data_IF_198281446956
#
_entry.id   IF_198281446956
#
_cell.length_a   1.000
_cell.length_b   1.000
_cell.length_c   1.000
_cell.angle_alpha   90.00
_cell.angle_beta   90.00
_cell.angle_gamma   90.00
#
_symmetry.space_group_name_H-M   'P 1'
#
loop_
_entity.id
_entity.type
_entity.pdbx_description
1 polymer ?
#
# COMPACT_ATOMS: atom_id res chain seq x y z
N UNK A 1 19.38 2.49 20.74
CA UNK A 1 18.37 2.29 20.10
C UNK A 1 17.30 1.85 21.28
N UNK A 2 17.68 0.47 21.95
CA UNK A 2 17.44 -0.13 23.11
C UNK A 2 16.83 0.48 24.36
N UNK A 3 17.84 1.26 25.03
CA UNK A 3 17.54 2.02 26.02
C UNK A 3 16.99 3.70 25.18
N UNK A 4 16.42 3.56 24.02
CA UNK A 4 15.80 4.88 24.20
C UNK A 4 16.51 5.86 23.70
N UNK A 5 17.55 6.33 23.71
CA UNK A 5 18.58 7.06 23.37
C UNK A 5 18.70 7.29 21.74
N UNK A 6 18.34 6.36 20.92
CA UNK A 6 18.15 6.49 19.32
C UNK A 6 16.41 6.32 19.08
N UNK A 7 15.94 6.65 18.21
CA UNK A 7 14.56 6.60 17.51
C UNK A 7 14.53 5.49 16.82
N UNK A 8 15.41 5.56 16.09
CA UNK A 8 15.53 4.09 14.67
C UNK A 8 16.72 3.96 14.44
N UNK A 9 16.95 2.62 13.96
CA UNK A 9 17.76 1.86 13.64
C UNK A 9 17.34 1.26 11.79
N UNK A 10 18.65 1.28 11.14
CA UNK A 10 18.66 1.43 10.03
C UNK A 10 19.54 -0.08 9.75
N UNK A 11 19.00 -1.18 9.64
CA UNK A 11 19.72 -2.38 9.36
C UNK A 11 19.29 -3.29 8.27
N UNK A 12 19.80 -4.29 7.41
CA UNK A 12 19.61 -5.43 7.06
C UNK A 12 18.83 -6.44 7.41
N UNK A 13 18.38 -7.62 6.82
CA UNK A 13 17.66 -8.28 7.44
C UNK A 13 18.60 -9.29 8.74
N UNK A 14 20.08 -9.01 8.32
CA UNK A 14 20.69 -9.58 9.44
C UNK A 14 20.85 -9.17 10.78
N UNK A 15 20.65 -7.94 11.05
CA UNK A 15 20.35 -7.38 12.21
C UNK A 15 18.77 -7.99 13.03
N UNK A 16 17.86 -8.09 11.68
CA UNK A 16 16.67 -8.68 12.80
C UNK A 16 16.74 -9.82 14.00
N UNK A 17 17.99 -10.36 13.64
CA UNK A 17 17.89 -11.91 15.30
C UNK A 17 18.07 -11.59 16.27
N UNK A 18 17.76 -11.67 17.38
CA UNK A 18 17.87 -11.31 18.84
C UNK A 18 17.38 -10.13 19.32
N UNK A 19 16.68 -9.26 18.05
CA UNK A 19 15.52 -7.98 18.83
C UNK A 19 14.59 -8.44 18.93
N UNK A 20 14.39 -8.34 20.80
CA UNK A 20 13.11 -8.24 21.50
C UNK A 20 13.03 -6.78 22.21
N UNK A 21 12.46 -5.79 21.29
CA UNK A 21 12.18 -4.37 22.13
C UNK A 21 10.22 -4.48 21.89
N UNK A 22 9.61 -4.52 23.03
CA UNK A 22 8.66 -4.73 22.82
C UNK A 22 7.68 -2.96 21.93
N UNK A 23 8.08 -2.30 22.52
CA UNK A 23 7.53 -1.00 22.08
C UNK A 23 7.73 -0.20 20.79
N UNK A 24 8.23 -1.21 19.75
CA UNK A 24 8.47 -1.24 18.18
C UNK A 24 6.95 -0.29 17.49
N UNK A 25 7.09 0.83 17.48
CA UNK A 25 5.62 1.62 16.65
C UNK A 25 5.77 1.94 15.55
N UNK A 26 7.07 1.24 14.67
CA UNK A 26 7.34 1.20 13.00
C UNK A 26 7.86 0.37 12.75
N UNK A 27 7.27 -0.12 11.53
CA UNK A 27 8.80 -0.70 10.87
C UNK A 27 8.54 -0.39 9.75
N UNK A 28 9.90 -0.24 8.77
CA UNK A 28 9.78 0.21 7.39
C UNK A 28 10.93 -0.54 6.85
N UNK A 29 10.04 -1.10 5.33
CA UNK A 29 10.69 -2.07 4.30
C UNK A 29 11.19 -0.97 3.22
N UNK A 30 12.54 -0.55 3.17
CA UNK A 30 12.90 0.63 2.05
C UNK A 30 13.14 -0.46 1.06
N UNK A 31 12.99 -1.68 0.57
CA UNK A 31 12.97 -2.48 -0.61
C UNK A 31 12.15 -3.61 -0.36
N UNK A 32 11.71 -4.02 -1.28
CA UNK A 32 11.14 -5.34 -1.33
C UNK A 32 12.24 -6.49 -0.47
N UNK A 33 10.75 -7.13 -0.04
CA UNK A 33 11.61 -8.44 1.13
C UNK A 33 11.93 -9.79 -0.31
N UNK A 34 12.33 -10.98 0.32
CA UNK A 34 12.56 -11.67 -0.63
C UNK A 34 11.10 -12.91 -0.29
N UNK A 35 10.33 -13.02 0.56
CA UNK A 35 8.88 -13.49 0.32
C UNK A 35 8.14 -13.20 1.61
N UNK A 36 6.99 -13.58 1.54
CA UNK A 36 5.64 -13.13 2.40
C UNK A 36 6.08 -13.35 4.17
N UNK A 37 6.91 -14.52 3.99
CA UNK A 37 7.59 -14.82 5.37
C UNK A 37 8.56 -14.04 5.54
N UNK A 38 9.30 -13.73 5.18
CA UNK A 38 10.44 -13.18 5.32
C UNK A 38 9.80 -11.60 5.60
N UNK A 39 9.11 -10.98 4.95
CA UNK A 39 8.81 -9.90 5.50
C UNK A 39 7.59 -9.98 6.65
N UNK A 40 6.48 -10.88 6.87
CA UNK A 40 5.71 -11.32 7.87
C UNK A 40 6.70 -11.20 9.22
N UNK A 41 7.84 -11.87 9.14
CA UNK A 41 8.69 -11.75 10.65
C UNK A 41 9.19 -10.90 10.66
N UNK A 42 9.80 -10.22 9.71
CA UNK A 42 10.48 -8.77 10.14
C UNK A 42 9.30 -7.39 10.51
N UNK A 43 7.98 -7.62 9.60
CA UNK A 43 6.85 -6.64 10.16
C UNK A 43 6.46 -6.88 11.55
N UNK A 44 6.51 -8.33 11.79
CA UNK A 44 5.72 -8.06 13.07
C UNK A 44 6.66 -8.12 13.99
N UNK A 45 8.09 -7.45 14.09
CA UNK A 45 8.74 -6.97 15.13
C UNK A 45 7.62 -5.49 16.14
N UNK A 46 7.28 -5.05 15.13
CA UNK A 46 6.29 -3.85 15.44
C UNK A 46 5.41 -4.70 16.52
N UNK A 47 5.09 -3.43 17.66
CA UNK A 47 3.82 -3.92 18.24
C UNK A 47 3.47 -4.99 19.33
N UNK A 48 5.00 -5.84 19.73
CA UNK A 48 4.63 -6.80 20.67
C UNK A 48 3.85 -6.59 21.78
N UNK A 49 4.29 -5.45 22.34
CA UNK A 49 3.25 -5.06 23.58
C UNK A 49 1.58 -4.96 23.37
N UNK A 50 1.34 -5.15 21.74
CA UNK A 50 -0.02 -5.42 21.71
C UNK A 50 -0.41 -3.80 20.98
N UNK A 51 0.29 -2.37 21.30
CA UNK A 51 -0.65 -1.75 21.36
C UNK A 51 -0.25 -1.45 19.32
N UNK A 52 -1.23 -0.21 18.76
CA UNK A 52 -0.78 -0.10 17.60
C UNK A 52 0.72 0.40 16.81
N UNK A 53 0.69 0.08 15.58
CA UNK A 53 1.78 -0.07 15.35
C UNK A 53 2.13 -0.01 13.63
N UNK A 54 2.53 0.98 12.72
CA UNK A 54 2.83 0.46 11.28
C UNK A 54 3.94 -0.22 10.58
N UNK A 55 3.45 -1.15 9.95
CA UNK A 55 4.02 -1.45 8.95
C UNK A 55 4.08 -1.35 7.33
N UNK A 56 5.33 -0.38 7.04
CA UNK A 56 5.72 0.28 5.75
C UNK A 56 6.52 -0.36 4.63
N UNK A 57 6.11 -0.76 3.63
CA UNK A 57 6.97 -1.10 2.52
C UNK A 57 6.60 -0.48 1.16
N UNK A 58 7.99 0.48 1.22
CA UNK A 58 8.05 0.67 -0.14
C UNK A 58 8.37 -0.20 -1.55
N UNK A 59 7.39 -0.32 -2.17
CA UNK A 59 7.25 -1.24 -3.64
C UNK A 59 7.54 -0.66 -4.87
N UNK A 60 8.37 -0.71 -5.67
CA UNK A 60 8.70 -0.42 -6.96
C UNK A 60 8.41 -1.92 -7.72
N UNK A 61 7.82 -1.67 -8.96
CA UNK A 61 7.69 -3.08 -10.07
C UNK A 61 9.78 -2.87 -10.41
N UNK A 62 10.37 -1.88 -10.60
CA UNK A 62 11.77 -1.95 -10.91
C UNK A 62 12.66 -2.34 -9.67
N UNK A 63 12.23 -2.85 -9.08
CA UNK A 63 13.06 -3.53 -7.73
C UNK A 63 12.80 -4.72 -8.16
N UNK A 64 11.84 -5.64 -8.33
CA UNK A 64 11.93 -7.08 -8.74
C UNK A 64 12.77 -7.85 -9.15
N UNK A 65 14.08 -7.14 -10.44
CA UNK A 65 14.70 -8.16 -11.35
C UNK A 65 15.71 -7.94 -10.75
N UNK A 66 16.17 -7.33 -9.07
CA UNK A 66 17.53 -7.65 -8.37
C UNK A 66 17.15 -8.01 -7.37
N UNK A 67 16.01 -8.28 -6.71
CA UNK A 67 15.55 -9.11 -6.39
C UNK A 67 15.33 -10.98 -6.63
N UNK A 68 14.99 -10.87 -7.77
CA UNK A 68 14.83 -12.15 -8.70
C UNK A 68 16.15 -12.89 -9.32
N UNK A 69 17.28 -11.47 -8.93
CA UNK A 69 18.51 -12.36 -9.32
C UNK A 69 19.39 -12.57 -8.22
N UNK A 70 18.92 -12.33 -6.79
CA UNK A 70 19.54 -12.78 -5.17
C UNK A 70 18.72 -14.16 -5.07
N UNK A 71 17.52 -14.23 -5.72
CA UNK A 71 17.06 -15.64 -5.00
C UNK A 71 16.46 -16.76 -6.08
N UNK A 72 16.96 -16.40 -7.25
CA UNK A 72 16.59 -17.31 -8.46
C UNK A 72 17.41 -18.78 -8.08
N UNK A 73 18.80 -18.79 -7.04
CA UNK A 73 19.49 -20.22 -6.80
C UNK A 73 18.74 -20.59 -5.60
N UNK A 74 17.88 -19.91 -4.59
CA UNK A 74 17.15 -20.52 -3.83
C UNK A 74 16.31 -21.42 -4.25
N UNK A 75 15.79 -22.86 -3.37
CA UNK A 75 15.07 -23.62 -3.94
C UNK A 75 13.43 -22.60 -3.53
N UNK A 76 13.08 -22.74 -4.68
CA UNK A 76 11.28 -22.10 -4.48
C UNK A 76 12.22 -20.53 -4.67
N UNK A 77 12.94 -19.83 -4.54
CA UNK A 77 13.26 -18.49 -4.31
C UNK A 77 11.82 -17.44 -4.92
N UNK A 78 12.67 -17.58 -6.36
CA UNK A 78 11.61 -16.80 -7.01
C UNK A 78 10.05 -17.32 -6.93
N UNK A 79 9.33 -18.40 -6.17
CA UNK A 79 8.35 -18.52 -6.40
C UNK A 79 8.15 -17.45 -5.64
N UNK A 80 8.55 -17.69 -4.13
CA UNK A 80 8.52 -16.94 -2.46
C UNK A 80 8.46 -15.51 -3.21
N UNK A 81 9.23 -14.96 -4.04
CA UNK A 81 9.55 -13.66 -4.04
C UNK A 81 8.73 -13.17 -5.39
N UNK A 82 7.76 -13.54 -5.66
CA UNK A 82 6.63 -13.84 -6.55
C UNK A 82 5.27 -13.58 -5.67
N UNK A 83 5.27 -14.27 -5.06
CA UNK A 83 4.28 -14.49 -3.96
C UNK A 83 4.16 -13.18 -3.39
N UNK A 84 5.20 -12.43 -2.58
CA UNK A 84 5.12 -10.87 -2.59
C UNK A 84 4.95 -9.63 -2.89
N UNK A 85 5.25 -10.20 -4.19
CA UNK A 85 5.13 -9.04 -5.67
C UNK A 85 3.46 -8.93 -5.83
N UNK A 86 3.08 -10.28 -5.94
CA UNK A 86 1.59 -10.29 -5.92
C UNK A 86 1.04 -9.42 -4.81
N UNK A 87 1.46 -9.82 -3.35
CA UNK A 87 0.65 -9.18 -2.26
C UNK A 87 0.89 -7.36 -2.47
N UNK A 88 1.95 -6.89 -2.51
CA UNK A 88 2.62 -5.89 -3.07
C UNK A 88 1.46 -4.96 -4.06
N UNK A 89 1.30 -5.84 -5.30
CA UNK A 89 0.53 -5.23 -6.72
C UNK A 89 -0.91 -4.93 -6.34
N UNK A 90 -1.62 -6.00 -5.78
CA UNK A 90 -2.86 -5.92 -4.98
C UNK A 90 -3.47 -4.89 -4.74
N UNK A 91 -4.43 -4.08 -5.26
CA UNK A 91 -5.22 -3.02 -4.36
C UNK A 91 -6.71 -3.16 -3.57
N UNK A 92 -7.03 -4.62 -4.52
CA UNK A 92 -8.49 -4.45 -3.73
C UNK A 92 -8.58 -5.84 -2.69
N UNK A 93 -7.33 -6.59 -2.49
CA UNK A 93 -7.44 -7.82 -1.62
C UNK A 93 -6.52 -7.27 0.12
N UNK A 94 -7.55 -7.49 0.91
CA UNK A 94 -6.98 -6.93 2.49
C UNK A 94 -5.31 -7.62 2.42
N UNK A 95 -4.73 -6.93 3.10
CA UNK A 95 -3.14 -7.24 3.23
C UNK A 95 -3.77 -8.24 4.63
N UNK A 96 -3.74 -8.49 5.31
CA UNK A 96 -4.27 -9.16 6.21
C UNK A 96 -4.88 -10.69 5.89
N UNK A 97 -5.96 -10.53 5.21
CA UNK A 97 -6.11 -11.88 4.26
C UNK A 97 -5.10 -12.56 3.38
N UNK A 98 -4.69 -12.00 2.94
CA UNK A 98 -3.49 -12.70 1.94
C UNK A 98 -2.34 -13.05 2.99
N UNK A 99 -2.11 -12.93 4.21
CA UNK A 99 -1.30 -13.47 4.87
C UNK A 99 -1.77 -14.41 5.26
N UNK A 100 -3.27 -14.50 6.01
CA UNK A 100 -4.15 -15.74 6.37
C UNK A 100 -4.00 -16.99 5.23
N UNK A 101 -4.01 -16.41 4.26
CA UNK A 101 -4.07 -17.49 2.74
C UNK A 101 -2.88 -18.17 2.54
N UNK A 102 -1.90 -17.08 2.84
CA UNK A 102 -0.49 -17.61 2.35
C UNK A 102 -0.31 -18.70 3.75
N UNK A 103 -0.37 -18.08 4.85
CA UNK A 103 -0.13 -19.69 6.25
C UNK A 103 -1.19 -20.51 6.25
N UNK A 104 -2.14 -20.59 5.39
CA UNK A 104 -3.54 -21.69 5.43
C UNK A 104 -3.98 -21.35 7.22
N UNK A 105 -4.42 -20.26 7.45
CA UNK A 105 -4.83 -19.76 9.07
C UNK A 105 -6.82 -19.54 8.11
N UNK A 106 -7.20 -19.47 9.29
CA UNK A 106 -8.67 -19.31 8.78
C UNK A 106 -8.52 -17.33 9.14
N UNK A 107 -9.55 -17.19 7.97
CA UNK A 107 -9.76 -15.57 7.59
C UNK A 107 -10.32 -14.88 8.93
N UNK A 108 -9.79 -13.89 9.31
CA UNK A 108 -10.53 -13.04 9.94
C UNK A 108 -10.66 -11.62 9.58
N UNK A 109 -11.50 -10.56 10.23
CA UNK A 109 -11.71 -9.38 10.28
C UNK A 109 -10.75 -8.27 10.07
N UNK A 110 -10.09 -7.75 9.20
CA UNK A 110 -9.12 -7.04 9.02
C UNK A 110 -9.43 -5.47 9.99
N UNK A 111 -11.07 -5.40 9.86
CA UNK A 111 -11.46 -3.99 11.01
C UNK A 111 -10.82 -2.85 10.23
N UNK A 112 -10.62 -2.66 9.09
CA UNK A 112 -9.67 -1.35 8.42
C UNK A 112 -8.31 -1.12 8.97
N UNK A 113 -7.41 -1.99 9.16
CA UNK A 113 -6.10 -1.59 9.81
C UNK A 113 -5.44 -2.02 8.74
N UNK A 114 -5.64 -2.14 7.73
CA UNK A 114 -4.63 -2.20 6.29
C UNK A 114 -5.02 -0.85 5.17
N UNK A 115 -3.82 -0.72 4.62
CA UNK A 115 -4.51 0.33 3.48
C UNK A 115 -5.43 -0.20 2.18
N UNK A 116 -5.62 -1.07 2.23
CA UNK A 116 -6.69 -1.68 0.97
C UNK A 116 -8.34 -1.53 1.70
N UNK A 117 -8.14 -2.08 3.00
CA UNK A 117 -9.29 -1.93 3.83
C UNK A 117 -9.86 -0.40 3.65
N UNK A 118 -8.85 -0.04 4.72
CA UNK A 118 -9.25 2.02 4.83
C UNK A 118 -9.39 2.91 3.71
N UNK A 119 -9.00 2.35 2.80
CA UNK A 119 -8.86 3.38 1.35
C UNK A 119 -9.63 2.68 0.69
N UNK A 120 -11.26 2.62 0.37
CA UNK A 120 -11.70 2.00 -0.57
C UNK A 120 -11.52 2.89 -2.04
N UNK A 121 -10.06 2.86 -2.38
CA UNK A 121 -10.27 3.90 -4.14
C UNK A 121 -10.82 2.87 -5.17
N UNK A 122 -11.54 3.60 -5.71
CA UNK A 122 -12.26 2.40 -7.19
C UNK A 122 -11.07 2.48 -7.80
N UNK A 123 -10.83 0.90 -7.64
CA UNK A 123 -9.77 0.12 -8.91
C UNK A 123 -10.36 -0.28 -9.78
N UNK A 124 -9.73 0.16 -11.24
CA UNK A 124 -10.40 -0.35 -12.10
C UNK A 124 -9.56 -1.33 -13.19
N UNK A 125 -10.19 -2.56 -13.15
CA UNK A 125 -9.53 -3.13 -14.49
C UNK A 125 -9.19 -2.50 -15.48
N UNK A 126 -8.19 -2.77 -16.22
CA UNK A 126 -7.75 -2.06 -17.63
C UNK A 126 -7.48 -3.03 -18.10
N UNK A 127 -7.97 -3.82 -19.58
CA UNK A 127 -7.43 -4.21 -20.42
C UNK A 127 -6.48 -4.10 -21.64
N UNK A 128 -5.17 -4.49 -21.02
CA UNK A 128 -4.19 -4.31 -21.70
C UNK A 128 -3.35 -5.56 -22.55
N UNK A 129 -4.40 -6.33 -22.96
CA UNK A 129 -4.08 -6.92 -24.21
C UNK A 129 -2.91 -7.22 -25.45
N UNK A 130 -3.53 -5.83 -25.80
CA UNK A 130 -2.95 -5.14 -27.17
C UNK A 130 -1.46 -4.67 -26.33
N UNK A 131 -0.93 -3.95 -25.70
CA UNK A 131 -0.19 -4.01 -25.14
C UNK A 131 1.21 -5.32 -24.72
N UNK A 132 0.04 -6.08 -24.21
CA UNK A 132 1.00 -7.66 -23.95
C UNK A 132 1.25 -8.18 -24.95
N UNK A 133 0.47 -7.95 -26.08
CA UNK A 133 0.74 -8.46 -27.46
C UNK A 133 2.03 -7.97 -28.21
N UNK A 134 2.08 -6.33 -28.37
CA UNK A 134 3.11 -6.01 -28.61
C UNK A 134 4.69 -6.07 -27.87
N UNK A 135 4.71 -6.28 -26.72
CA UNK A 135 5.53 -6.78 -25.61
C UNK A 135 6.34 -8.39 -25.85
N UNK A 136 5.24 -9.06 -26.34
CA UNK A 136 5.62 -10.51 -27.03
C UNK A 136 5.51 -10.63 -27.88
N UNK A 137 5.50 -9.73 -29.36
CA UNK A 137 6.25 -9.67 -30.02
C UNK A 137 7.39 -8.70 -30.25
N UNK A 138 7.59 -7.71 -29.85
CA UNK A 138 9.10 -6.78 -29.23
C UNK A 138 10.04 -7.98 -28.88
N UNK A 139 9.95 -8.87 -28.12
CA UNK A 139 10.48 -9.73 -27.48
C UNK A 139 10.85 -10.95 -28.53
N UNK A 140 10.04 -11.59 -29.08
CA UNK A 140 10.37 -12.20 -30.32
C UNK A 140 10.97 -11.69 -31.59
N UNK A 141 11.29 -10.90 -31.76
CA UNK A 141 11.48 -10.43 -32.84
C UNK A 141 13.44 -9.89 -32.00
N UNK A 142 13.65 -9.20 -30.86
CA UNK A 142 15.02 -9.48 -30.06
C UNK A 142 15.81 -11.03 -30.11
N UNK A 143 14.87 -11.64 -29.52
CA UNK A 143 15.06 -12.64 -29.69
C UNK A 143 15.95 -13.89 -31.14
N UNK A 144 15.02 -13.30 -32.46
CA UNK A 144 15.23 -13.52 -33.47
C UNK A 144 16.48 -13.12 -34.26
N UNK A 145 16.76 -11.90 -33.50
CA UNK A 145 17.86 -11.10 -33.52
C UNK A 145 19.26 -11.56 -32.87
N UNK A 146 19.28 -12.92 -31.79
CA UNK A 146 20.36 -12.63 -30.82
C UNK A 146 20.55 -11.47 -30.34
N UNK A 147 19.42 -11.04 -29.65
CA UNK A 147 19.73 -9.88 -28.55
C UNK A 147 18.99 -10.45 -27.25
N UNK A 148 19.48 -9.54 -26.42
CA UNK A 148 18.85 -10.23 -25.11
C UNK A 148 18.79 -8.45 -24.52
N UNK A 149 17.41 -8.33 -23.30
CA UNK A 149 16.75 -7.08 -23.04
C UNK A 149 16.68 -7.53 -21.69
N UNK A 150 16.86 -6.39 -20.82
CA UNK A 150 16.57 -6.55 -19.08
C UNK A 150 15.15 -5.82 -18.95
N UNK A 151 14.14 -6.05 -18.24
CA UNK A 151 12.86 -5.77 -17.61
C UNK A 151 12.95 -3.87 -18.14
N UNK A 152 14.01 -3.03 -17.47
CA UNK A 152 14.21 -1.67 -17.81
C UNK A 152 14.30 -1.36 -19.04
N UNK A 153 15.11 -2.12 -20.10
CA UNK A 153 15.30 -1.97 -21.09
C UNK A 153 13.95 -1.97 -22.16
N UNK A 154 13.22 -3.31 -21.86
CA UNK A 154 12.21 -3.45 -22.60
C UNK A 154 11.24 -2.70 -22.51
N UNK A 155 10.38 -1.76 -21.03
CA UNK A 155 9.91 -0.91 -20.79
C UNK A 155 10.57 0.35 -21.44
N UNK A 156 11.71 0.77 -21.46
CA UNK A 156 11.86 2.29 -22.08
C UNK A 156 11.74 1.90 -23.96
N UNK A 157 12.13 0.69 -24.45
CA UNK A 157 11.72 0.33 -26.20
C UNK A 157 10.27 0.61 -26.32
N UNK A 158 9.13 -0.36 -25.28
CA UNK A 158 8.38 -0.26 -25.36
C UNK A 158 7.32 1.16 -25.02
N UNK A 159 7.84 2.40 -24.16
CA UNK A 159 7.45 3.34 -24.38
C UNK A 159 7.42 4.22 -25.61
N UNK A 160 8.16 4.06 -26.42
CA UNK A 160 8.56 4.52 -27.43
C UNK A 160 7.42 3.92 -28.46
N UNK A 161 7.28 2.59 -28.86
CA UNK A 161 6.52 1.89 -29.16
C UNK A 161 4.71 1.73 -29.19
N UNK A 162 4.50 2.13 -28.20
CA UNK A 162 3.57 2.02 -27.39
C UNK A 162 2.31 3.30 -28.46
N UNK A 163 3.02 4.33 -28.45
CA UNK A 163 2.37 5.36 -29.45
C UNK A 163 1.30 5.21 -30.36
N UNK A 164 1.47 3.68 -30.85
CA UNK A 164 0.74 3.46 -31.99
C UNK A 164 -0.78 2.74 -31.70
N UNK A 165 -0.47 2.25 -30.54
CA UNK A 165 -2.06 1.93 -29.52
C UNK A 165 -3.21 2.81 -28.92
N UNK A 166 -2.90 3.97 -29.51
CA UNK A 166 -3.71 4.75 -28.94
C UNK A 166 -4.15 5.23 -27.48
N UNK A 167 -3.56 4.15 -26.66
CA UNK A 167 -3.40 4.63 -25.28
C UNK A 167 -2.39 4.38 -24.55
N UNK A 168 -1.56 5.81 -24.05
CA UNK A 168 -0.40 5.69 -23.26
C UNK A 168 -0.06 5.26 -22.23
N UNK A 169 0.66 4.31 -21.92
CA UNK A 169 1.12 3.92 -20.23
C UNK A 169 1.94 4.71 -19.95
N UNK A 170 1.92 5.19 -18.37
CA UNK A 170 3.25 5.74 -17.85
C UNK A 170 3.97 4.91 -17.52
N UNK A 171 5.49 4.84 -17.35
CA UNK A 171 6.41 3.92 -16.73
C UNK A 171 5.86 3.33 -16.21
N UNK A 172 5.49 4.08 -15.13
CA UNK A 172 5.42 3.09 -14.01
C UNK A 172 4.09 1.59 -14.33
N UNK A 173 3.41 1.93 -15.08
CA UNK A 173 1.93 1.69 -15.35
C UNK A 173 3.09 0.20 -16.16
N UNK A 174 3.73 0.50 -17.18
CA UNK A 174 4.81 -0.34 -17.87
C UNK A 174 5.36 -1.33 -17.42
N UNK A 175 5.75 -0.65 -16.16
CA UNK A 175 6.94 -1.50 -15.49
C UNK A 175 5.58 -2.76 -14.48
N UNK A 176 4.55 -2.11 -14.11
CA UNK A 176 3.51 -3.14 -13.88
C UNK A 176 2.99 -4.23 -14.77
N UNK A 177 2.88 -3.70 -16.09
CA UNK A 177 2.51 -4.29 -16.92
C UNK A 177 3.66 -5.99 -17.44
N UNK A 178 4.83 -5.03 -17.33
CA UNK A 178 5.99 -6.35 -17.43
C UNK A 178 5.79 -7.22 -16.21
N UNK A 179 5.61 -6.90 -15.41
CA UNK A 179 5.98 -7.50 -13.83
C UNK A 179 4.57 -8.74 -14.20
N UNK A 180 3.53 -7.94 -14.19
CA UNK A 180 2.09 -8.72 -14.63
C UNK A 180 2.45 -10.07 -15.64
N UNK A 181 2.81 -9.96 -16.64
CA UNK A 181 3.40 -10.96 -17.76
C UNK A 181 4.92 -11.90 -17.09
N UNK A 182 5.13 -11.40 -16.53
CA UNK A 182 6.22 -12.48 -15.66
C UNK A 182 5.35 -13.60 -14.87
N UNK A 183 4.35 -13.03 -13.86
CA UNK A 183 3.43 -13.32 -12.61
C UNK A 183 2.59 -14.22 -13.43
N UNK A 184 1.97 -14.17 -14.62
CA UNK A 184 0.89 -15.16 -15.30
C UNK A 184 1.87 -16.46 -16.62
N UNK A 185 3.56 -15.86 -16.21
CA UNK A 185 3.84 -16.88 -17.21
C UNK A 185 3.89 -16.60 -18.73
N UNK A 186 3.58 -15.34 -19.19
CA UNK A 186 2.99 -14.88 -20.61
C UNK A 186 4.90 -14.50 -20.60
N UNK A 187 6.06 -14.00 -19.86
CA UNK A 187 7.15 -13.44 -19.73
C UNK A 187 7.95 -14.91 -18.74
N UNK A 188 9.29 -14.53 -18.94
CA UNK A 188 10.23 -15.62 -18.10
C UNK A 188 11.18 -14.55 -18.07
N UNK A 189 11.74 -14.97 -16.92
CA UNK A 189 13.52 -14.01 -16.68
C UNK A 189 14.47 -15.22 -17.04
N UNK A 190 15.70 -14.82 -17.43
CA UNK A 190 16.66 -15.63 -17.37
C UNK A 190 18.00 -14.56 -17.11
N UNK A 191 18.69 -15.82 -16.28
CA UNK A 191 19.85 -15.61 -15.57
C UNK A 191 21.33 -15.90 -16.08
N UNK A 192 21.78 -14.74 -15.92
CA UNK A 192 23.92 -14.91 -16.94
C UNK A 192 24.81 -14.33 -15.85
N UNK A 193 25.10 -14.91 -15.41
CA UNK A 193 26.62 -14.60 -15.41
C UNK A 193 27.64 -13.77 -15.61
N UNK A 194 28.24 -12.75 -14.94
CA UNK A 194 29.61 -11.89 -15.42
C UNK A 194 30.18 -12.03 -13.72
N UNK A 195 31.51 -11.72 -14.23
CA UNK A 195 32.18 -11.82 -13.36
C UNK A 195 31.92 -10.83 -11.82
N UNK A 196 30.81 -9.99 -12.04
CA UNK A 196 30.75 -9.21 -10.79
C UNK A 196 29.63 -8.93 -10.83
N UNK A 197 28.37 -9.67 -11.30
CA UNK A 197 26.87 -9.75 -11.39
C UNK A 197 26.26 -10.58 -11.61
N UNK A 198 24.36 -11.40 -11.21
CA UNK A 198 23.80 -11.94 -12.19
C UNK A 198 22.65 -10.66 -12.43
N UNK A 199 22.30 -10.71 -14.38
CA UNK A 199 21.75 -10.05 -14.85
C UNK A 199 20.67 -10.82 -15.51
N UNK A 200 19.52 -10.36 -14.63
CA UNK A 200 18.38 -10.61 -15.65
C UNK A 200 17.60 -9.93 -16.68
N UNK A 201 17.62 -10.96 -17.55
CA UNK A 201 16.88 -10.64 -18.63
C UNK A 201 15.48 -10.96 -18.97
N UNK A 202 14.50 -10.97 -19.67
CA UNK A 202 13.25 -11.22 -20.20
C UNK A 202 13.34 -12.13 -21.53
N UNK A 203 12.31 -12.66 -21.54
CA UNK A 203 12.27 -13.45 -22.26
C UNK A 203 10.76 -14.12 -22.88
N UNK A 204 10.12 -14.74 -23.72
CA UNK A 204 8.93 -14.99 -23.89
C UNK A 204 8.77 -16.46 -23.21
N UNK A 205 7.77 -16.36 -22.52
CA UNK A 205 7.32 -17.39 -21.54
C UNK A 205 6.49 -18.61 -22.30
N UNK A 206 6.03 -19.44 -21.63
CA UNK A 206 5.27 -20.64 -21.85
C UNK A 206 3.64 -20.10 -22.71
N UNK A 207 3.42 -18.76 -21.90
CA UNK A 207 1.57 -18.54 -22.69
C UNK A 207 1.67 -17.54 -23.18
N UNK A 208 3.19 -17.36 -24.11
CA UNK A 208 3.04 -15.77 -24.76
C UNK A 208 2.33 -15.99 -26.03
N UNK A 209 2.08 -17.53 -26.76
CA UNK A 209 1.19 -17.42 -27.69
C UNK A 209 -0.19 -17.23 -27.61
N UNK A 210 -0.60 -17.81 -26.59
CA UNK A 210 -1.94 -17.32 -25.92
C UNK A 210 -2.44 -15.82 -26.37
N UNK A 211 -1.66 -14.73 -25.76
CA UNK A 211 -1.49 -13.17 -25.67
C UNK A 211 -1.60 -13.17 -26.77
N UNK A 212 -0.78 -13.56 -27.88
CA UNK A 212 -0.91 -13.61 -29.41
C UNK A 212 -1.96 -13.56 -29.88
N UNK A 213 -2.19 -14.91 -29.93
CA UNK A 213 -4.14 -15.76 -30.54
C UNK A 213 -5.19 -15.08 -30.04
N UNK A 214 -4.90 -13.90 -28.96
CA UNK A 214 -6.12 -13.26 -27.69
C UNK A 214 -7.11 -14.43 -27.22
N UNK A 215 -6.26 -15.50 -26.98
CA UNK A 215 -6.93 -16.25 -26.09
C UNK A 215 -6.51 -16.57 -24.56
N UNK A 216 -5.82 -15.36 -24.56
CA UNK A 216 -5.61 -15.05 -23.15
C UNK A 216 -5.81 -13.28 -22.69
N UNK A 217 -7.01 -13.04 -22.19
CA UNK A 217 -6.86 -11.48 -21.88
C UNK A 217 -5.77 -11.43 -20.12
N UNK A 218 -5.51 -9.98 -20.57
CA UNK A 218 -4.33 -9.90 -19.23
C UNK A 218 -5.01 -7.99 -19.07
N UNK A 219 -5.36 -8.18 -17.70
CA UNK A 219 -5.73 -7.00 -17.02
C UNK A 219 -4.91 -6.46 -16.27
N UNK A 220 -4.42 -5.36 -15.83
CA UNK A 220 -4.11 -4.54 -14.82
C UNK A 220 -4.93 -3.67 -13.48
N UNK A 221 -4.58 -4.09 -12.80
CA UNK A 221 -5.01 -2.91 -11.36
C UNK A 221 -4.84 -1.73 -11.52
N UNK A 222 -5.44 -0.12 -11.73
CA UNK A 222 -4.83 0.61 -12.11
C UNK A 222 -5.68 1.37 -10.63
N UNK A 223 -5.12 2.16 -9.60
CA UNK A 223 -6.68 2.88 -9.02
C UNK A 223 -6.21 4.30 -9.77
N UNK A 224 -7.63 4.87 -9.76
CA UNK A 224 -8.03 6.13 -10.27
C UNK A 224 -7.56 7.18 -9.29
N UNK A 225 -6.28 7.41 -9.24
CA UNK A 225 -5.82 8.43 -8.34
C UNK A 225 -7.04 9.38 -8.38
N UNK A 226 -7.85 10.03 -7.75
CA UNK A 226 -8.30 11.46 -8.06
C UNK A 226 -7.28 12.27 -7.73
N UNK A 227 -6.81 12.94 -7.87
CA UNK A 227 -5.88 13.98 -8.27
C UNK A 227 -6.16 14.94 -7.02
N UNK A 228 -5.66 14.58 -5.67
CA UNK A 228 -5.96 15.39 -4.01
C UNK A 228 -4.48 16.30 -4.94
N UNK A 229 -4.27 17.24 -5.87
CA UNK A 229 -3.06 17.85 -5.83
C UNK A 229 -2.60 17.79 -4.04
N UNK A 230 -1.56 17.76 -3.93
CA UNK A 230 -0.22 18.76 -2.84
C UNK A 230 -0.73 19.96 -2.81
N UNK A 231 -1.21 20.34 -2.13
CA UNK A 231 -2.40 22.00 -2.05
C UNK A 231 -1.78 21.71 -0.45
N UNK A 232 -0.82 22.38 -0.02
CA UNK A 232 -0.49 23.08 1.25
C UNK A 232 -1.97 23.55 2.18
N UNK A 233 -1.82 23.40 3.52
CA UNK A 233 -3.09 23.51 4.28
C UNK A 233 -3.43 24.90 4.05
N UNK A 234 -4.37 25.36 2.95
CA UNK A 234 -5.15 26.32 3.25
C UNK A 234 -6.28 25.51 3.15
N UNK A 235 -7.68 25.82 4.30
CA UNK A 235 -8.54 25.77 4.07
C UNK A 235 -9.04 26.68 3.01
N UNK A 236 -9.63 25.26 1.95
CA UNK A 236 -10.61 26.00 0.91
C UNK A 236 -12.08 25.93 1.20
N UNK A 237 -13.07 26.05 1.46
CA UNK A 237 -14.58 26.18 1.78
C UNK A 237 -15.13 24.88 1.20
N UNK A 238 -15.45 23.62 1.10
CA UNK A 238 -15.93 23.19 0.33
C UNK A 238 -17.20 22.97 0.79
N UNK A 239 -18.18 23.00 0.04
CA UNK A 239 -19.62 23.37 -0.03
C UNK A 239 -20.18 22.76 0.73
N UNK A 240 -21.17 23.37 1.53
CA UNK A 240 -21.73 22.75 3.16
C UNK A 240 -22.23 21.11 2.53
N UNK A 241 -21.91 20.24 2.91
CA UNK A 241 -22.12 18.92 3.28
C UNK A 241 -21.97 18.83 4.74
N UNK A 242 -23.48 18.33 5.45
CA UNK A 242 -23.91 18.94 7.36
C UNK A 242 -22.50 18.20 8.07
N UNK A 243 -22.13 19.15 9.04
CA UNK A 243 -20.94 19.27 9.92
C UNK A 243 -20.87 18.06 10.59
N UNK A 244 -21.83 17.09 10.51
CA UNK A 244 -21.90 16.24 10.95
C UNK A 244 -20.41 14.80 10.75
N UNK A 245 -19.82 14.64 9.36
CA UNK A 245 -19.30 14.37 9.16
C UNK A 245 -18.05 14.74 9.91
N UNK A 246 -17.87 16.14 10.20
CA UNK A 246 -16.95 17.02 10.83
C UNK A 246 -16.56 16.03 12.38
N UNK A 247 -17.52 16.18 12.92
CA UNK A 247 -17.98 15.74 14.25
C UNK A 247 -17.34 14.55 14.41
N UNK A 248 -17.96 13.51 13.53
CA UNK A 248 -17.46 12.18 13.17
C UNK A 248 -16.50 11.80 13.19
N UNK A 249 -15.70 12.44 12.51
CA UNK A 249 -14.33 12.86 12.20
C UNK A 249 -13.02 13.19 13.92
N UNK A 250 -13.60 13.93 14.42
CA UNK A 250 -13.32 14.67 15.69
C UNK A 250 -13.21 13.49 16.37
N UNK A 251 -14.55 12.76 16.54
CA UNK A 251 -15.00 11.30 17.96
C UNK A 251 -14.16 10.74 17.47
N UNK A 252 -13.79 10.42 16.40
CA UNK A 252 -12.97 9.10 15.62
C UNK A 252 -11.13 9.24 16.22
N UNK A 253 -11.17 10.37 15.94
CA UNK A 253 -9.61 10.77 16.39
C UNK A 253 -9.32 10.81 18.25
N UNK A 254 -10.50 11.23 18.58
CA UNK A 254 -10.66 10.66 20.15
C UNK A 254 -10.54 9.59 20.31
N UNK A 255 -11.72 8.89 20.14
CA UNK A 255 -11.55 7.67 20.50
C UNK A 255 -10.62 6.42 20.26
N UNK A 256 -9.77 6.75 19.20
CA UNK A 256 -8.82 6.61 18.48
C UNK A 256 -7.61 6.74 19.67
N UNK A 257 -7.66 7.93 20.36
CA UNK A 257 -6.59 8.66 21.14
C UNK A 257 -6.68 7.58 22.15
N UNK A 258 -8.07 7.36 23.37
CA UNK A 258 -8.77 6.93 24.65
C UNK A 258 -8.19 5.14 24.59
N UNK A 259 -8.68 4.96 23.41
CA UNK A 259 -8.06 3.08 23.19
C UNK A 259 -6.62 2.85 23.03
N UNK A 260 -5.66 3.54 23.36
CA UNK A 260 -4.44 2.84 23.44
C UNK A 260 -3.84 3.28 22.08
N UNK A 261 -4.39 4.52 21.24
CA UNK A 261 -3.40 4.71 19.93
C UNK A 261 -3.55 4.07 18.95
N UNK A 262 -5.13 3.64 18.91
CA UNK A 262 -5.43 2.75 17.87
C UNK A 262 -6.23 3.85 16.37
N UNK A 263 -5.57 3.52 15.04
CA UNK A 263 -5.79 4.62 14.41
C UNK A 263 -6.78 5.07 13.92
N UNK A 264 -7.33 6.39 13.54
CA UNK A 264 -8.35 7.01 13.59
C UNK A 264 -9.48 6.16 12.09
N UNK A 265 -9.01 5.96 11.66
CA UNK A 265 -9.33 4.89 10.48
C UNK A 265 -9.95 3.18 10.61
N UNK A 266 -8.78 2.70 11.82
CA UNK A 266 -9.72 1.30 12.20
C UNK A 266 -11.10 1.59 13.38
N UNK A 267 -11.29 2.64 13.58
CA UNK A 267 -12.39 3.37 14.47
C UNK A 267 -13.70 3.31 13.53
N UNK A 268 -13.33 4.31 12.69
CA UNK A 268 -14.48 4.43 11.61
C UNK A 268 -13.74 4.67 9.85
N UNK A 269 -13.80 4.14 8.73
CA UNK A 269 -13.34 4.63 7.78
C UNK A 269 -13.81 5.88 7.08
N UNK A 270 -13.44 6.15 6.04
CA UNK A 270 -14.07 7.71 5.34
C UNK A 270 -15.53 7.63 4.66
N UNK A 271 -15.77 6.39 4.28
CA UNK A 271 -16.56 5.57 3.47
C UNK A 271 -17.72 5.12 4.88
N UNK A 272 -17.41 4.86 6.24
CA UNK A 272 -18.27 4.30 7.03
C UNK A 272 -19.05 5.73 7.61
N UNK A 273 -18.31 6.54 7.33
CA UNK A 273 -18.64 8.42 8.07
C UNK A 273 -19.46 8.80 7.32
N UNK A 274 -19.00 8.93 6.14
CA UNK A 274 -20.09 9.10 5.03
C UNK A 274 -21.11 8.27 4.79
N UNK A 275 -21.21 6.83 5.38
CA UNK A 275 -22.81 5.92 5.40
C UNK A 275 -23.63 6.72 6.43
N UNK A 276 -22.54 6.70 7.77
CA UNK A 276 -23.41 7.38 9.05
C UNK A 276 -24.25 8.38 8.53
N UNK A 277 -23.39 9.55 8.01
CA UNK A 277 -24.18 10.65 7.52
C UNK A 277 -25.28 10.65 7.09
N UNK A 278 -25.01 9.90 5.80
CA UNK A 278 -26.40 9.50 5.29
C UNK A 278 -27.62 9.01 5.14
N UNK A 279 -27.16 7.78 6.27
CA UNK A 279 -28.36 6.96 6.54
C UNK A 279 -28.74 7.32 8.29
N UNK A 280 -27.98 8.00 8.99
CA UNK A 280 -28.43 8.77 10.78
C UNK A 280 -28.81 7.21 11.45
N UNK A 281 -28.28 6.33 11.52
CA UNK A 281 -28.92 5.20 12.21
C UNK A 281 -29.36 5.30 13.63
N UNK A 282 -30.29 5.23 14.39
CA UNK A 282 -31.04 5.67 15.12
C UNK A 282 -31.07 4.22 16.50
N UNK A 283 -30.86 2.83 16.14
CA UNK A 283 -30.64 2.35 16.63
C UNK A 283 -28.94 1.31 16.75
N UNK A 284 -28.68 0.59 17.60
CA UNK A 284 -27.46 -0.67 17.45
C UNK A 284 -27.38 -1.18 16.69
N UNK A 285 -29.02 -1.95 16.06
CA UNK A 285 -28.73 -3.06 15.08
C UNK A 285 -29.14 -2.11 13.72
N UNK A 286 -29.21 -1.19 13.64
CA UNK A 286 -28.68 -0.20 12.27
C UNK A 286 -27.67 0.21 12.14
N UNK A 287 -26.81 0.49 13.11
CA UNK A 287 -25.56 1.11 13.32
C UNK A 287 -24.89 -0.02 12.82
N UNK A 288 -24.93 -1.54 13.72
CA UNK A 288 -24.44 -2.98 13.42
C UNK A 288 -24.14 -3.14 11.87
N UNK A 289 -25.59 -2.62 11.33
CA UNK A 289 -24.98 -2.90 9.05
C UNK A 289 -23.95 -2.08 8.41
N UNK A 290 -24.33 -0.49 9.14
CA UNK A 290 -22.93 0.28 9.02
C UNK A 290 -21.43 -0.21 9.22
N UNK A 291 -21.06 -0.29 10.58
CA UNK A 291 -19.91 -0.46 11.21
C UNK A 291 -19.22 -1.90 11.39
N UNK A 292 -20.17 -2.48 11.31
CA UNK A 292 -19.77 -3.94 11.87
C UNK A 292 -19.81 -4.32 13.14
N UNK A 293 -20.13 -5.58 13.87
CA UNK A 293 -20.57 -5.91 15.22
C UNK A 293 -19.44 -5.78 16.06
N UNK A 294 -18.35 -5.59 16.00
CA UNK A 294 -17.06 -5.43 17.16
C UNK A 294 -16.97 -4.04 16.86
N UNK A 295 -17.20 -3.43 16.07
CA UNK A 295 -17.06 -1.61 16.22
C UNK A 295 -17.88 -1.16 17.16
N UNK A 296 -19.67 -1.92 16.46
CA UNK A 296 -20.74 -1.47 17.52
C UNK A 296 -21.08 -1.92 19.06
N UNK A 297 -20.28 -2.67 19.37
CA UNK A 297 -20.14 -3.05 20.48
C UNK A 297 -18.95 -2.24 21.59
N UNK A 298 -18.21 -1.93 20.78
CA UNK A 298 -16.53 -0.94 21.35
C UNK A 298 -17.28 0.87 21.50
N UNK A 299 -17.55 1.32 20.08
CA UNK A 299 -17.92 2.57 20.05
C UNK A 299 -19.66 2.92 19.67
N UNK A 300 -20.29 2.11 19.57
CA UNK A 300 -21.74 2.17 19.17
C UNK A 300 -22.50 3.30 20.26
N UNK A 301 -22.27 3.46 21.46
CA UNK A 301 -22.75 4.04 21.89
C UNK A 301 -22.52 5.61 22.05
N UNK A 302 -21.45 5.34 21.88
CA UNK A 302 -20.85 7.37 21.48
C UNK A 302 -20.99 7.56 20.49
N UNK A 303 -21.01 6.70 19.36
CA UNK A 303 -21.39 7.15 17.65
C UNK A 303 -22.89 7.58 17.53
N UNK A 304 -23.64 6.79 18.30
CA UNK A 304 -25.30 7.12 18.38
C UNK A 304 -25.59 8.25 18.57
N UNK A 305 -24.73 8.49 20.06
CA UNK A 305 -24.93 9.65 21.00
C UNK A 305 -24.46 10.88 20.34
N UNK A 306 -23.43 11.31 19.59
CA UNK A 306 -22.72 11.91 18.59
C UNK A 306 -24.26 12.32 17.62
N UNK A 307 -24.56 11.18 16.79
CA UNK A 307 -25.39 11.39 15.65
C UNK A 307 -26.91 11.83 16.17
N UNK A 308 -27.03 11.83 17.54
CA UNK A 308 -28.14 11.96 18.28
C UNK A 308 -28.11 13.49 18.40
N UNK A 309 -27.12 14.18 19.55
CA UNK A 309 -26.81 15.23 19.58
C UNK A 309 -26.73 16.24 18.53
N UNK A 310 -26.70 15.97 17.29
CA UNK A 310 -26.12 16.68 16.14
C UNK A 310 -27.74 17.06 15.96
N UNK A 311 -28.14 18.37 16.13
CA UNK A 311 -29.64 19.01 16.16
C UNK A 311 -29.08 19.69 14.70
N UNK A 312 -30.25 19.50 13.29
CA UNK A 312 -29.89 19.86 12.24
C UNK A 312 -30.69 21.76 12.67
N UNK A 313 -29.78 22.83 12.79
CA UNK A 313 -29.72 23.93 13.39
C UNK A 313 -30.15 24.44 11.64
N UNK A 314 -31.78 24.80 11.94
CA UNK A 314 -31.88 25.74 10.61
C UNK A 314 -31.96 26.73 11.19
N UNK A 315 -30.53 27.75 11.68
CA UNK A 315 -30.69 28.99 11.77
C UNK A 315 -28.89 29.54 12.50
N UNK A 316 -28.40 29.39 11.17
CA UNK A 316 -27.34 30.26 11.15
C UNK A 316 -26.87 30.65 9.54
N UNK A 317 -28.34 31.04 9.13
CA UNK A 317 -27.88 32.27 7.80
C UNK A 317 -28.38 33.53 8.32
N UNK A 318 -28.16 34.10 9.27
CA UNK A 318 -28.31 35.93 9.71
C UNK A 318 -26.96 35.75 10.61
N UNK A 319 -26.00 36.40 10.42
CA UNK A 319 -25.33 37.43 10.84
C UNK A 319 -23.33 37.01 11.02
N UNK A 320 -23.22 37.84 10.32
CA UNK A 320 -21.60 37.87 10.15
C UNK A 320 -21.40 39.17 11.28
N UNK A 321 -20.23 38.52 12.52
CA UNK A 321 -19.81 39.27 13.31
C UNK A 321 -18.40 38.64 13.56
N UNK A 322 -16.95 39.35 13.07
CA UNK A 322 -16.17 38.83 12.94
C UNK A 322 -15.23 38.75 14.80
N UNK A 323 -14.80 38.06 15.07
CA UNK A 323 -13.92 38.02 16.36
C UNK A 323 -12.71 37.35 16.50
N UNK A 324 -11.52 38.20 16.15
CA UNK A 324 -10.30 37.66 16.13
C UNK A 324 -9.51 37.57 17.79
N UNK A 325 -9.60 36.01 17.68
CA UNK A 325 -8.96 34.83 18.82
C UNK A 325 -7.02 34.88 18.64
N UNK A 326 -6.37 35.31 19.06
CA UNK A 326 -5.12 35.30 18.65
C UNK A 326 -4.58 33.33 18.42
N UNK A 327 -3.77 33.43 17.61
CA UNK A 327 -2.95 32.39 17.41
C UNK A 327 -1.81 31.99 18.20
N UNK A 328 -1.72 31.50 18.91
CA UNK A 328 -0.20 30.65 20.14
C UNK A 328 0.56 30.02 19.07
N UNK A 329 2.17 30.55 18.84
CA UNK A 329 2.49 30.01 17.64
C UNK A 329 3.52 28.85 18.98
N UNK A 330 3.66 27.57 18.62
CA UNK A 330 4.07 26.24 19.13
C UNK A 330 5.34 26.46 18.32
N UNK A 331 6.40 27.05 19.58
CA UNK A 331 8.22 26.78 18.93
C UNK A 331 8.62 25.85 18.25
N UNK A 332 9.46 25.18 17.07
CA UNK A 332 9.64 24.42 16.67
C UNK A 332 11.09 24.09 17.40
N UNK A 333 11.62 23.44 18.27
CA UNK A 333 13.02 23.22 18.54
C UNK A 333 13.57 21.62 18.12
N UNK A 334 14.63 21.87 17.45
CA UNK A 334 15.10 21.50 16.33
C UNK A 334 16.31 20.77 17.30
N UNK A 335 15.97 19.15 17.81
CA UNK A 335 17.01 18.44 17.73
C UNK A 335 17.86 17.94 16.96
N UNK A 336 18.98 18.20 16.96
CA UNK A 336 19.56 17.33 15.96
C UNK A 336 20.07 16.18 15.97
N UNK A 337 19.76 15.30 14.42
CA UNK A 337 19.83 13.87 14.60
C UNK A 337 21.32 13.84 14.56
N UNK A 338 21.50 12.70 15.74
CA UNK A 338 23.17 12.52 15.52
C UNK A 338 22.51 11.11 14.85
N UNK A 339 23.70 10.82 13.59
CA UNK A 339 24.07 9.63 13.02
C UNK A 339 24.93 9.01 13.65
N UNK A 340 25.45 7.84 14.10
CA UNK A 340 26.36 7.16 14.54
C UNK A 340 27.08 6.34 13.64
N UNK A 341 27.87 6.34 12.86
CA UNK A 341 28.69 5.26 11.71
C UNK A 341 29.04 4.07 12.77
N UNK A 342 28.16 3.07 12.61
CA UNK A 342 29.43 1.80 13.52
C UNK A 342 30.19 1.79 12.34
N UNK A 343 31.50 2.01 12.84
CA UNK A 343 32.95 1.65 11.76
C UNK A 343 33.12 -0.26 12.46
N UNK A 344 33.28 -0.82 11.08
CA UNK A 344 33.73 -2.24 11.61
C UNK A 344 35.53 -2.00 11.55
N UNK A 345 35.41 -2.00 12.69
CA UNK A 345 37.51 -2.22 13.34
C UNK A 345 36.99 -2.74 14.37
N UNK A 346 37.06 -4.17 14.67
CA UNK A 346 38.23 -4.67 15.67
C UNK A 346 38.91 -6.35 15.01
N UNK A 347 39.55 -6.68 14.48
CA UNK A 347 40.38 -7.82 13.60
C UNK A 347 40.83 -8.86 14.49
#
# INVERSE_FOLDING_TARGET
WSSGKLQVIVGTVAFGMGINKPDVRFVVHHSLSKSMETYYQESGRAGRDGLPSECVLFFRPADVPRQSSMVFYENSGLKNLYDIVRYCQSKRECRRSAFFRHFAEPLQECNGMCDNCAFSNEVKELDVSSHAKLVVSMLKDIQENDQRVTMLQLVEKLKVNQKNLGSDLKKDELEQLVIKLILDHVLKEEYQHTAYATNAYVTVGPLAMQVLQGKKIITVEMSTRQSRTSSSMRSSKRERSSGLDDKLDELRKELASIHGGIFPHSVLSMQQISALTAQKPKSIEELEKIIGKLKTEKYGSRILEEIASYKSDPQQDADGKESKGNAVKKLKTKKALVVLESSEDEA
#
